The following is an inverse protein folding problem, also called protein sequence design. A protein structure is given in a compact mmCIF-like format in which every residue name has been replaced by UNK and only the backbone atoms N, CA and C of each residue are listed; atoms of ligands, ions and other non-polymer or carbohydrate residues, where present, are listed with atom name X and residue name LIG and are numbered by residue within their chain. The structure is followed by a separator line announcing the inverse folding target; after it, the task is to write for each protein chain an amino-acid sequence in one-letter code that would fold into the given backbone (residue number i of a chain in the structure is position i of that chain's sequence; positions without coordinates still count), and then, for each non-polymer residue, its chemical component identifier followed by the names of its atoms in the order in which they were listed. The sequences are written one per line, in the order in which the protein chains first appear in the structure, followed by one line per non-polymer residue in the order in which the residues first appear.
data_IF_083667397197
#
_entry.id   IF_083667397197
#
_cell.length_a   1.000
_cell.length_b   1.000
_cell.length_c   1.000
_cell.angle_alpha   90.00
_cell.angle_beta   90.00
_cell.angle_gamma   90.00
#
_symmetry.space_group_name_H-M   'P 1'
#
loop_
_entity.id
_entity.type
_entity.pdbx_description
1 polymer ?
#
# COMPACT_ATOMS: atom_id res chain seq x y z
N UNK A 1 -34.39 2.96 13.99
CA UNK A 1 -34.17 1.74 15.11
C UNK A 1 -32.96 1.00 14.06
N UNK A 2 -31.83 0.77 14.82
CA UNK A 2 -30.94 0.03 14.66
C UNK A 2 -31.01 -1.20 15.50
N UNK A 3 -30.99 -2.37 14.86
CA UNK A 3 -30.97 -4.08 15.56
C UNK A 3 -29.28 -4.59 15.43
N UNK A 4 -28.76 -4.98 16.11
CA UNK A 4 -27.50 -5.39 16.31
C UNK A 4 -28.06 -7.07 16.96
N UNK A 5 -27.32 -8.22 16.42
CA UNK A 5 -27.10 -9.33 16.95
C UNK A 5 -25.65 -9.81 17.20
N UNK A 6 -25.38 -10.26 18.36
CA UNK A 6 -24.11 -10.99 18.67
C UNK A 6 -23.99 -11.84 18.61
N UNK A 7 -23.07 -12.55 18.45
CA UNK A 7 -22.78 -14.13 19.07
C UNK A 7 -23.75 -15.65 18.98
N UNK A 8 -23.49 -14.67 20.31
CA UNK A 8 -24.51 -15.04 21.63
C UNK A 8 -26.05 -15.11 21.39
N UNK A 9 -26.58 -14.61 20.41
CA UNK A 9 -27.85 -14.59 20.32
C UNK A 9 -28.43 -13.70 21.00
N UNK A 10 -27.58 -12.31 21.29
CA UNK A 10 -27.80 -11.08 22.07
C UNK A 10 -28.82 -10.27 21.01
N UNK A 11 -29.57 -9.51 21.22
CA UNK A 11 -30.18 -8.56 20.92
C UNK A 11 -30.36 -7.24 21.31
N UNK A 12 -29.42 -5.94 20.80
CA UNK A 12 -29.97 -4.91 21.06
C UNK A 12 -30.56 -3.76 19.95
N UNK A 13 -31.75 -2.96 20.44
CA UNK A 13 -32.35 -2.59 19.54
C UNK A 13 -32.29 -1.18 19.98
N UNK A 14 -32.01 0.17 19.42
CA UNK A 14 -31.55 1.27 19.53
C UNK A 14 -32.17 2.04 19.01
N UNK A 15 -33.26 3.32 19.36
CA UNK A 15 -33.41 4.26 18.58
C UNK A 15 -32.50 5.90 18.33
N UNK A 16 -31.45 5.08 16.88
CA UNK A 16 -30.30 6.43 16.73
C UNK A 16 -30.87 7.62 16.37
N UNK A 17 -32.36 7.16 15.70
CA UNK A 17 -33.18 9.03 15.03
C UNK A 17 -34.24 8.47 14.65
N UNK A 18 -34.99 9.31 14.58
CA UNK A 18 -36.71 9.55 13.91
C UNK A 18 -36.04 10.03 12.96
N UNK A 19 -36.24 9.49 11.60
CA UNK A 19 -36.17 9.76 10.53
C UNK A 19 -37.92 10.63 9.89
N UNK A 20 -37.87 12.01 9.18
CA UNK A 20 -39.00 12.61 9.22
C UNK A 20 -39.24 12.33 7.42
N UNK A 21 -38.35 11.62 6.70
CA UNK A 21 -38.62 11.56 5.34
C UNK A 21 -37.77 10.47 5.10
N UNK A 22 -37.85 10.16 3.24
CA UNK A 22 -36.73 9.10 2.88
C UNK A 22 -35.42 9.34 3.12
N UNK A 23 -34.35 9.12 2.99
CA UNK A 23 -33.05 9.10 3.38
C UNK A 23 -32.21 7.46 3.37
N UNK A 24 -30.57 7.57 3.50
CA UNK A 24 -30.00 7.13 3.42
C UNK A 24 -29.50 6.39 4.74
N UNK A 25 -28.84 5.01 5.06
CA UNK A 25 -28.56 5.02 6.61
C UNK A 25 -26.79 4.35 6.10
N UNK A 26 -25.94 4.46 6.71
CA UNK A 26 -24.81 3.71 6.62
C UNK A 26 -24.35 2.68 7.96
N UNK A 27 -23.77 2.05 8.20
CA UNK A 27 -23.06 1.41 9.24
C UNK A 27 -21.87 0.99 8.99
N UNK A 28 -21.01 1.17 10.13
CA UNK A 28 -19.20 0.52 10.17
C UNK A 28 -19.14 -0.42 11.13
N UNK A 29 -18.89 -1.36 11.15
CA UNK A 29 -18.62 -2.39 12.20
C UNK A 29 -16.97 -3.11 11.84
N UNK A 30 -16.01 -2.98 13.34
CA UNK A 30 -15.00 -3.73 13.17
C UNK A 30 -14.79 -4.48 14.93
N UNK A 31 -14.10 -5.79 14.63
CA UNK A 31 -14.47 -6.46 16.03
C UNK A 31 -12.93 -5.84 16.53
N UNK A 32 -12.76 -5.44 18.20
CA UNK A 32 -11.64 -4.96 18.45
C UNK A 32 -10.30 -5.92 18.56
N UNK A 33 -10.55 -7.50 18.23
CA UNK A 33 -9.81 -8.19 18.05
C UNK A 33 -8.99 -7.99 16.46
N UNK A 34 -9.50 -7.67 15.54
CA UNK A 34 -9.23 -7.13 14.40
C UNK A 34 -8.59 -5.98 14.14
N UNK A 35 -8.93 -5.13 15.22
CA UNK A 35 -8.23 -3.77 15.18
C UNK A 35 -6.57 -4.36 16.28
N UNK A 36 -6.78 -4.78 16.69
CA UNK A 36 -5.69 -5.18 17.61
C UNK A 36 -4.55 -5.99 16.77
N UNK A 37 -5.22 -6.76 15.95
CA UNK A 37 -4.30 -7.60 14.70
C UNK A 37 -3.91 -6.54 14.05
N UNK A 38 -4.27 -5.95 13.47
CA UNK A 38 -3.91 -4.26 12.47
C UNK A 38 -2.48 -3.07 12.88
N UNK A 39 -2.87 -3.18 14.34
CA UNK A 39 -1.98 -2.45 15.16
C UNK A 39 -1.07 -3.56 15.21
N UNK A 40 -0.38 -4.66 15.24
CA UNK A 40 0.52 -5.28 15.75
C UNK A 40 1.12 -5.73 14.21
N UNK A 41 0.29 -5.78 13.13
CA UNK A 41 0.98 -5.57 11.98
C UNK A 41 1.99 -4.25 11.48
N UNK A 42 1.03 -3.35 11.68
CA UNK A 42 1.95 -1.64 11.93
C UNK A 42 2.84 -1.61 12.34
N UNK A 43 2.86 -1.76 13.63
CA UNK A 43 4.28 -2.06 14.71
C UNK A 43 4.93 -2.84 14.10
N UNK A 44 4.58 -4.23 13.59
CA UNK A 44 6.49 -4.97 13.14
C UNK A 44 6.57 -4.74 12.07
N UNK A 45 5.55 -3.83 11.49
CA UNK A 45 6.01 -3.36 9.96
C UNK A 45 7.04 -2.42 9.58
N UNK A 46 6.88 -1.77 11.03
CA UNK A 46 7.63 -0.39 11.29
C UNK A 46 9.08 -0.35 11.77
N UNK A 47 8.78 -2.02 12.93
CA UNK A 47 10.34 -2.22 13.17
C UNK A 47 10.98 -2.47 12.44
N UNK A 48 10.29 -3.73 11.79
CA UNK A 48 11.29 -4.35 10.50
C UNK A 48 12.12 -3.34 9.17
N UNK A 49 11.21 -2.23 9.10
CA UNK A 49 11.82 -1.23 7.84
C UNK A 49 12.32 0.02 8.80
N UNK A 50 12.30 -0.16 10.07
CA UNK A 50 13.01 0.94 10.97
C UNK A 50 12.86 2.39 10.14
N UNK A 51 11.53 2.80 10.19
CA UNK A 51 10.78 3.54 9.90
C UNK A 51 9.38 4.12 11.28
N UNK A 52 9.51 5.61 10.90
CA UNK A 52 8.45 6.36 11.64
C UNK A 52 7.25 5.76 11.37
N UNK A 53 6.40 5.45 12.49
CA UNK A 53 4.98 5.24 11.94
C UNK A 53 3.81 6.39 12.71
N UNK A 54 3.36 6.80 11.53
CA UNK A 54 2.11 7.58 11.75
C UNK A 54 0.54 6.78 11.90
N UNK A 55 -0.16 6.92 12.92
CA UNK A 55 -1.79 6.58 12.77
C UNK A 55 -2.62 7.55 12.46
N UNK A 56 -3.66 7.47 11.49
CA UNK A 56 -4.36 9.01 11.20
C UNK A 56 -5.74 8.05 10.91
N UNK A 57 -7.25 8.76 11.85
CA UNK A 57 -8.33 8.42 11.84
C UNK A 57 -8.96 9.92 11.80
N UNK A 58 -10.14 10.27 12.08
CA UNK A 58 -11.17 11.04 12.21
C UNK A 58 -11.63 10.86 13.51
N UNK A 59 -11.43 11.12 14.60
CA UNK A 59 -11.69 10.87 15.90
C UNK A 59 -13.00 12.04 16.51
N UNK A 60 -12.83 13.05 15.45
CA UNK A 60 -13.32 14.44 16.08
C UNK A 60 -14.77 14.28 15.47
N UNK A 61 -14.99 13.33 14.34
CA UNK A 61 -16.37 13.16 13.64
C UNK A 61 -17.06 11.88 14.06
N UNK A 62 -16.04 10.52 13.81
CA UNK A 62 -16.77 9.52 13.98
C UNK A 62 -16.24 9.13 15.76
N UNK A 63 -16.58 9.67 16.87
CA UNK A 63 -16.29 10.03 18.48
C UNK A 63 -16.08 8.41 18.76
N UNK A 64 -17.09 7.33 18.22
CA UNK A 64 -16.77 6.32 18.92
C UNK A 64 -16.07 5.22 17.93
N UNK A 65 -16.61 5.44 16.62
CA UNK A 65 -15.53 4.19 15.93
C UNK A 65 -14.09 4.02 15.55
N UNK A 66 -13.83 5.82 15.47
CA UNK A 66 -12.55 5.98 15.16
C UNK A 66 -11.38 6.39 16.33
N UNK A 67 -12.35 6.82 17.31
CA UNK A 67 -11.73 6.48 18.62
C UNK A 67 -11.33 5.14 19.76
N UNK A 68 -11.65 4.44 19.03
CA UNK A 68 -11.79 3.07 19.24
C UNK A 68 -10.75 2.31 18.91
N UNK A 69 -10.16 2.89 18.15
CA UNK A 69 -8.77 2.52 17.34
C UNK A 69 -7.51 3.03 17.37
N UNK A 70 -8.00 4.30 18.31
CA UNK A 70 -6.70 5.20 18.52
C UNK A 70 -6.30 4.65 19.75
N UNK A 71 -7.45 4.13 20.47
CA UNK A 71 -7.14 3.91 22.00
C UNK A 71 -6.58 2.43 21.98
N UNK A 72 -6.98 1.29 21.14
CA UNK A 72 -6.79 0.17 20.83
C UNK A 72 -4.92 0.29 20.05
N UNK A 73 -4.48 1.27 19.12
CA UNK A 73 -3.59 1.17 18.79
C UNK A 73 -2.35 1.87 20.02
N UNK A 74 -3.16 2.83 20.85
CA UNK A 74 -2.15 3.74 21.76
C UNK A 74 -1.77 2.40 23.50
N UNK A 75 -2.80 1.70 23.57
CA UNK A 75 -2.67 0.45 24.54
C UNK A 75 -1.48 0.03 23.92
N UNK A 76 -1.75 -1.05 23.06
CA UNK A 76 -1.18 -1.72 22.44
C UNK A 76 0.93 -0.94 22.31
N UNK A 77 0.56 -0.12 21.79
CA UNK A 77 1.91 0.35 21.63
C UNK A 77 2.87 0.60 23.49
N UNK A 78 2.12 1.37 24.13
CA UNK A 78 2.58 1.56 25.39
C UNK A 78 2.64 0.22 26.05
N UNK A 79 1.78 -0.95 25.77
CA UNK A 79 2.18 -2.25 26.34
C UNK A 79 3.51 -3.10 25.39
N UNK A 80 3.34 -2.89 24.74
CA UNK A 80 4.28 -4.27 23.87
C UNK A 80 5.41 -3.58 23.14
N UNK A 81 5.24 -2.04 22.59
CA UNK A 81 6.45 -2.02 21.05
C UNK A 81 6.88 -0.34 21.99
N UNK A 82 6.52 0.35 22.80
CA UNK A 82 6.87 1.57 23.31
C UNK A 82 8.55 1.41 23.47
N UNK A 83 9.14 0.44 24.36
CA UNK A 83 10.81 0.23 24.46
C UNK A 83 11.16 -0.44 23.42
N UNK A 84 10.37 -1.27 22.70
CA UNK A 84 11.02 -1.50 21.03
C UNK A 84 11.56 -0.53 19.51
N UNK A 85 10.61 0.30 20.12
CA UNK A 85 10.57 1.73 18.87
C UNK A 85 11.70 2.46 19.18
N UNK A 86 11.72 2.94 20.71
CA UNK A 86 12.82 3.97 21.42
C UNK A 86 13.88 3.12 21.46
N UNK A 87 14.36 1.98 21.52
CA UNK A 87 15.98 1.02 20.85
C UNK A 87 16.09 0.96 19.52
N UNK A 88 15.13 1.46 18.90
CA UNK A 88 15.08 1.52 17.04
C UNK A 88 15.25 2.66 16.93
N UNK A 89 15.08 3.50 17.34
CA UNK A 89 14.96 5.02 17.35
C UNK A 89 14.22 5.76 16.77
N UNK A 90 13.09 4.78 16.46
CA UNK A 90 11.67 5.35 15.60
C UNK A 90 11.10 5.53 16.35
N UNK A 91 9.58 6.58 16.02
CA UNK A 91 8.70 7.17 16.62
C UNK A 91 7.19 6.49 16.28
N UNK A 92 6.72 6.67 17.06
CA UNK A 92 4.63 6.69 16.99
C UNK A 92 3.94 7.35 17.29
N UNK A 93 3.08 8.52 16.32
CA UNK A 93 2.37 9.08 16.86
C UNK A 93 1.04 9.24 16.08
N UNK A 94 0.03 9.48 17.02
CA UNK A 94 -1.67 9.34 16.10
C UNK A 94 -1.77 10.96 16.30
N UNK A 95 -2.07 11.34 14.91
CA UNK A 95 -2.79 12.56 14.39
C UNK A 95 -4.43 12.52 13.43
N UNK A 96 -4.52 13.35 13.16
CA UNK A 96 -5.82 13.10 12.69
C UNK A 96 -5.68 13.18 11.12
N UNK A 97 -6.74 12.66 10.04
CA UNK A 97 -6.17 12.54 9.32
C UNK A 97 -5.97 13.72 8.11
N UNK A 98 -6.85 14.76 8.42
CA UNK A 98 -6.57 16.17 7.83
C UNK A 98 -5.64 16.61 7.92
N UNK A 99 -4.39 16.74 9.34
CA UNK A 99 -3.34 16.67 9.69
C UNK A 99 -2.22 15.71 8.80
N UNK A 100 -2.56 14.34 8.94
CA UNK A 100 -2.13 13.64 8.35
C UNK A 100 -1.63 14.27 6.71
N UNK A 101 -2.83 14.46 6.21
CA UNK A 101 -2.66 15.07 4.82
C UNK A 101 -1.92 15.81 4.53
N UNK A 102 -2.09 17.11 5.36
CA UNK A 102 -1.18 18.17 5.55
C UNK A 102 0.57 18.17 5.99
N UNK A 103 0.60 17.00 6.03
CA UNK A 103 1.90 16.78 6.70
C UNK A 103 2.55 15.94 5.68
N UNK A 104 2.19 14.54 5.16
CA UNK A 104 2.67 14.47 3.78
C UNK A 104 2.80 15.00 3.04
N UNK A 105 2.52 16.20 2.41
CA UNK A 105 2.04 16.72 1.27
C UNK A 105 4.06 17.43 1.05
N UNK A 106 4.49 17.54 2.31
CA UNK A 106 5.52 18.57 2.86
C UNK A 106 6.37 17.12 3.58
N UNK A 107 6.62 16.27 3.48
CA UNK A 107 7.20 15.35 3.87
C UNK A 107 8.15 14.53 3.18
N UNK A 108 9.92 14.54 3.26
CA UNK A 108 10.43 14.23 2.21
C UNK A 108 10.20 12.23 2.37
N UNK A 109 9.81 11.69 3.15
CA UNK A 109 9.25 10.29 3.00
C UNK A 109 9.93 9.32 4.56
N UNK A 110 10.39 8.06 4.76
CA UNK A 110 10.89 8.00 5.56
C UNK A 110 9.61 7.48 7.15
N UNK A 111 8.92 7.08 6.16
CA UNK A 111 7.64 6.80 7.84
C UNK A 111 6.65 6.16 7.19
N UNK A 112 5.58 5.43 7.76
CA UNK A 112 4.60 4.90 7.32
C UNK A 112 3.76 4.94 8.13
N UNK A 113 2.76 5.48 7.09
CA UNK A 113 1.32 5.87 7.40
C UNK A 113 0.25 4.87 7.49
N UNK A 114 -0.27 4.38 8.82
CA UNK A 114 -1.11 3.91 8.89
C UNK A 114 -2.82 4.47 8.78
N UNK A 115 -3.60 3.90 8.01
CA UNK A 115 -5.34 4.49 7.42
C UNK A 115 -5.51 3.13 8.18
N UNK A 116 -7.29 3.27 8.13
CA UNK A 116 -8.34 2.51 7.79
C UNK A 116 -8.31 2.51 6.80
N UNK A 117 -9.34 1.12 6.00
CA UNK A 117 -9.46 0.61 4.96
C UNK A 117 -9.49 1.46 3.90
N UNK A 118 -10.34 2.32 4.02
CA UNK A 118 -11.17 3.20 2.81
C UNK A 118 -10.33 4.53 2.98
N UNK A 119 -9.65 4.98 4.41
CA UNK A 119 -8.38 6.37 3.97
C UNK A 119 -6.97 6.00 3.56
N UNK A 120 -6.87 4.59 3.61
CA UNK A 120 -5.66 4.05 2.99
C UNK A 120 -5.84 3.94 1.42
N UNK A 121 -6.93 3.54 1.06
CA UNK A 121 -7.63 2.97 -0.13
C UNK A 121 -7.06 4.57 -1.30
N UNK A 122 -7.91 5.62 -0.88
CA UNK A 122 -8.17 6.82 -1.27
C UNK A 122 -6.57 7.55 -1.10
N UNK A 123 -5.87 7.88 -0.21
CA UNK A 123 -4.75 8.20 0.55
C UNK A 123 -3.18 7.56 -0.74
N UNK A 124 -3.45 6.35 -0.54
CA UNK A 124 -2.07 5.73 -1.32
C UNK A 124 -2.40 5.78 -2.66
N UNK A 125 -3.52 6.00 -3.37
CA UNK A 125 -3.68 6.25 -4.73
C UNK A 125 -3.61 8.13 -5.14
N UNK A 126 -3.69 8.58 -4.24
CA UNK A 126 -2.90 10.26 -4.24
C UNK A 126 -1.55 10.33 -4.20
N UNK A 127 -0.87 9.56 -3.07
CA UNK A 127 0.47 9.56 -2.93
C UNK A 127 0.63 9.33 -3.90
N UNK A 128 0.24 8.27 -4.49
CA UNK A 128 1.20 7.56 -6.07
C UNK A 128 0.89 8.32 -7.10
N UNK A 129 -0.34 8.66 -7.51
CA UNK A 129 -0.60 9.72 -8.72
C UNK A 129 0.32 10.60 -8.41
N UNK A 130 0.64 11.93 -6.85
CA UNK A 130 1.53 13.06 -6.94
C UNK A 130 2.85 12.78 -7.26
N UNK A 131 3.84 11.33 -7.02
CA UNK A 131 4.90 11.13 -7.05
C UNK A 131 5.09 10.30 -8.41
N UNK A 132 3.98 9.61 -9.32
CA UNK A 132 4.10 9.87 -10.54
C UNK A 132 2.79 8.86 -11.36
N UNK A 133 2.86 7.55 -11.42
CA UNK A 133 2.02 6.74 -11.96
C UNK A 133 1.70 5.58 -11.30
N UNK A 134 0.31 5.57 -10.64
CA UNK A 134 -0.36 4.58 -10.37
C UNK A 134 -0.42 3.23 -11.10
N UNK A 135 0.46 3.01 -12.00
CA UNK A 135 1.13 1.71 -12.93
C UNK A 135 1.93 0.83 -12.13
N UNK A 136 2.86 2.13 -11.18
CA UNK A 136 3.63 1.78 -10.17
C UNK A 136 3.96 1.49 -8.76
N UNK A 137 2.54 1.24 -8.72
CA UNK A 137 2.34 0.89 -6.92
C UNK A 137 1.93 -0.11 -7.07
N UNK A 138 2.88 -0.90 -6.29
CA UNK A 138 2.87 -2.09 -5.33
C UNK A 138 1.68 -2.23 -4.15
N UNK A 139 1.54 -3.73 -4.28
CA UNK A 139 0.43 -3.74 -3.39
C UNK A 139 1.09 -5.11 -2.01
N UNK A 140 1.38 -4.91 -0.76
CA UNK A 140 1.49 -6.03 -0.44
C UNK A 140 0.43 -6.40 1.16
N UNK A 141 -0.12 -7.96 1.20
CA UNK A 141 -1.05 -8.01 2.36
C UNK A 141 -0.29 -8.60 3.25
N UNK A 142 0.03 -8.34 4.58
CA UNK A 142 0.80 -8.88 5.53
C UNK A 142 0.20 -9.37 7.10
N UNK A 143 -0.24 -10.59 7.25
CA UNK A 143 -0.92 -10.61 8.25
C UNK A 143 -0.07 -10.56 9.70
N UNK A 144 -0.50 -10.47 11.03
CA UNK A 144 0.24 -10.68 11.63
C UNK A 144 1.10 -11.63 12.11
N UNK A 145 1.00 -13.01 11.58
CA UNK A 145 1.66 -14.24 11.64
C UNK A 145 2.93 -14.31 10.50
N UNK A 146 2.80 -13.34 9.61
CA UNK A 146 4.46 -13.48 8.99
C UNK A 146 4.05 -13.70 7.38
N UNK A 147 2.27 -13.89 6.96
CA UNK A 147 2.06 -14.23 5.97
C UNK A 147 2.47 -13.08 5.01
N UNK A 148 2.80 -13.27 3.26
CA UNK A 148 2.77 -12.23 2.65
C UNK A 148 2.25 -12.73 1.47
N UNK A 149 1.38 -11.93 1.09
CA UNK A 149 0.87 -11.85 -0.40
C UNK A 149 1.37 -10.66 -1.10
N UNK A 150 1.68 -10.64 -2.12
CA UNK A 150 1.95 -9.62 -3.08
C UNK A 150 1.21 -9.74 -4.40
N UNK A 151 0.38 -8.02 -4.66
CA UNK A 151 0.06 -7.89 -6.12
C UNK A 151 0.39 -6.68 -6.78
N UNK A 152 -0.13 -6.30 -7.98
CA UNK A 152 -0.11 -5.16 -8.28
C UNK A 152 -0.77 -4.18 -7.74
N UNK A 153 -0.84 -3.09 -7.22
CA UNK A 153 -1.76 -2.05 -6.89
C UNK A 153 -3.04 -1.88 -7.77
N UNK A 154 -2.76 -2.29 -8.69
CA UNK A 154 -3.93 -1.46 -10.27
C UNK A 154 -4.45 -2.68 -10.86
N UNK A 155 -5.61 -2.50 -11.16
CA UNK A 155 -6.51 -3.14 -12.42
C UNK A 155 -5.92 -4.16 -13.23
N UNK A 156 -6.59 -5.15 -13.89
CA UNK A 156 -6.32 -5.82 -15.30
C UNK A 156 -6.55 -5.34 -16.57
N UNK A 157 -6.57 -3.93 -16.50
CA UNK A 157 -6.17 -3.40 -17.96
C UNK A 157 -6.89 -3.47 -18.89
N UNK A 158 -7.91 -4.24 -18.85
CA UNK A 158 -9.19 -4.75 -20.01
C UNK A 158 -8.72 -4.45 -21.26
N UNK A 159 -9.06 -2.88 -21.29
CA UNK A 159 -8.76 -1.91 -22.60
C UNK A 159 -7.91 -2.68 -23.14
N UNK A 160 -6.55 -2.78 -22.79
CA UNK A 160 -5.54 -2.74 -23.22
C UNK A 160 -5.64 -4.54 -24.43
N UNK A 161 -6.04 -5.34 -22.53
CA UNK A 161 -6.22 -7.05 -23.86
C UNK A 161 -6.78 -7.17 -24.66
N UNK A 162 -7.76 -6.61 -24.15
CA UNK A 162 -8.82 -6.39 -25.70
C UNK A 162 -8.85 -5.89 -27.03
N UNK A 163 -7.43 -4.97 -26.84
CA UNK A 163 -6.70 -4.40 -27.82
C UNK A 163 -5.78 -5.28 -28.87
N UNK A 164 -4.99 -5.63 -27.81
CA UNK A 164 -3.99 -7.14 -27.99
C UNK A 164 -4.96 -8.30 -28.39
N UNK A 165 -5.84 -8.73 -28.49
CA UNK A 165 -7.07 -9.79 -29.16
C UNK A 165 -7.11 -9.07 -30.37
N UNK A 166 -7.67 -7.76 -30.57
CA UNK A 166 -7.80 -7.62 -31.91
C UNK A 166 -6.44 -7.52 -32.69
N UNK A 167 -5.13 -8.03 -32.22
CA UNK A 167 -3.85 -7.68 -32.87
C UNK A 167 -3.18 -6.15 -33.23
N UNK A 168 -3.76 -5.45 -31.98
CA UNK A 168 -3.24 -4.20 -31.61
C UNK A 168 -2.20 -4.20 -30.94
N UNK A 169 -1.11 -3.20 -31.32
CA UNK A 169 0.27 -3.06 -30.13
C UNK A 169 -0.52 -2.11 -29.11
N UNK A 170 -0.27 -2.67 -27.65
CA UNK A 170 -0.09 -1.91 -26.70
C UNK A 170 1.25 -1.92 -25.60
N UNK A 171 0.90 -0.51 -25.26
CA UNK A 171 2.05 0.18 -24.15
C UNK A 171 1.81 0.09 -22.77
N UNK A 172 1.55 -1.22 -22.35
CA UNK A 172 0.98 -1.29 -21.17
C UNK A 172 2.18 -1.40 -20.04
N UNK A 173 2.23 -0.82 -18.81
CA UNK A 173 3.24 -0.81 -18.35
C UNK A 173 3.31 -1.87 -17.19
N UNK A 174 3.99 -2.77 -17.10
CA UNK A 174 4.23 -4.01 -16.08
C UNK A 174 5.37 -3.76 -14.75
N UNK A 175 5.85 -2.33 -14.98
CA UNK A 175 6.33 -2.35 -13.73
C UNK A 175 5.93 -3.25 -12.40
N UNK A 176 4.44 -2.09 -11.69
CA UNK A 176 3.95 -3.09 -10.82
C UNK A 176 3.93 -4.23 -10.75
N UNK A 177 3.77 -5.31 -11.48
CA UNK A 177 3.72 -6.80 -11.64
C UNK A 177 4.57 -7.37 -11.53
N UNK A 178 5.94 -6.84 -12.30
CA UNK A 178 7.57 -7.06 -11.54
C UNK A 178 7.98 -6.76 -10.68
N UNK A 179 7.64 -5.94 -10.11
CA UNK A 179 7.99 -5.35 -8.61
C UNK A 179 6.88 -6.45 -7.87
N UNK A 180 5.56 -6.68 -7.62
CA UNK A 180 5.22 -8.00 -7.08
C UNK A 180 5.78 -9.20 -7.01
N UNK A 181 6.50 -9.72 -8.09
CA UNK A 181 6.57 -10.77 -7.85
C UNK A 181 8.39 -10.82 -7.37
N UNK A 182 9.12 -9.39 -7.54
CA UNK A 182 10.23 -9.59 -7.00
C UNK A 182 10.32 -9.24 -5.58
N UNK A 183 9.34 -8.70 -5.25
CA UNK A 183 8.48 -8.64 -3.86
C UNK A 183 8.90 -9.73 -2.96
N UNK A 184 7.82 -10.47 -3.77
CA UNK A 184 7.77 -12.37 -3.57
C UNK A 184 8.59 -13.19 -3.34
N UNK A 185 9.84 -13.00 -4.32
CA UNK A 185 11.38 -13.20 -4.66
C UNK A 185 12.08 -13.17 -3.48
N UNK A 186 12.34 -11.85 -3.04
CA UNK A 186 13.08 -11.18 -2.34
C UNK A 186 12.50 -11.90 -1.39
N UNK A 187 11.15 -11.94 -0.74
CA UNK A 187 10.71 -12.50 0.91
C UNK A 187 11.26 -13.99 0.97
N UNK A 188 11.19 -14.40 -0.08
CA UNK A 188 10.84 -15.74 0.11
C UNK A 188 12.64 -16.66 -0.56
N UNK A 189 13.21 -15.36 -0.85
CA UNK A 189 15.06 -15.53 -0.68
C UNK A 189 15.44 -15.21 0.42
N UNK A 190 14.60 -14.61 1.62
CA UNK A 190 15.20 -14.38 2.89
C UNK A 190 14.41 -15.29 3.47
N UNK A 191 13.43 -16.06 3.82
CA UNK A 191 12.81 -16.65 4.22
C UNK A 191 13.38 -18.32 4.31
N UNK A 192 14.14 -18.90 3.16
CA UNK A 192 14.65 -19.90 2.62
C UNK A 192 16.12 -19.46 2.55
N UNK A 193 16.76 -18.64 3.08
CA UNK A 193 18.16 -18.06 3.46
C UNK A 193 19.15 -18.48 1.88
N UNK A 194 18.53 -18.06 1.11
CA UNK A 194 19.26 -18.57 -0.10
C UNK A 194 19.18 -16.80 -0.97
N UNK A 195 20.07 -16.18 -0.35
CA UNK A 195 21.21 -14.99 -0.92
C UNK A 195 21.38 -14.56 -2.56
N UNK A 196 21.09 -15.61 -3.35
CA UNK A 196 21.23 -15.19 -4.71
C UNK A 196 19.97 -14.84 -5.12
N UNK A 197 18.39 -15.66 -5.24
CA UNK A 197 17.34 -15.07 -4.94
C UNK A 197 16.98 -13.49 -4.78
N UNK A 198 17.27 -13.18 -3.70
CA UNK A 198 17.01 -11.69 -3.23
C UNK A 198 17.95 -11.13 -3.92
N UNK A 199 19.34 -11.24 -4.56
CA UNK A 199 19.89 -10.57 -5.70
C UNK A 199 19.33 -10.58 -6.86
N UNK A 200 18.72 -11.52 -6.57
CA UNK A 200 17.75 -11.07 -8.66
C UNK A 200 17.32 -10.73 -8.51
N UNK A 201 16.21 -10.50 -7.15
CA UNK A 201 15.04 -9.56 -7.34
C UNK A 201 15.40 -8.39 -6.77
N UNK A 202 16.33 -8.08 -6.16
CA UNK A 202 17.07 -6.24 -6.14
C UNK A 202 17.97 -6.07 -8.09
N UNK A 203 18.43 -6.96 -8.17
CA UNK A 203 18.63 -6.65 -9.68
C UNK A 203 18.07 -6.10 -10.73
N UNK A 204 16.49 -7.32 -10.41
CA UNK A 204 15.68 -6.61 -11.54
C UNK A 204 14.69 -5.62 -11.12
N UNK A 205 14.77 -5.30 -9.81
CA UNK A 205 13.92 -4.35 -9.42
C UNK A 205 15.16 -3.03 -10.29
N UNK A 206 16.19 -3.04 -10.07
CA UNK A 206 17.20 -1.79 -10.57
C UNK A 206 17.27 -2.09 -11.95
N UNK A 207 17.31 -3.15 -13.09
CA UNK A 207 17.23 -3.13 -13.97
C UNK A 207 15.42 -2.55 -14.51
N UNK A 208 14.99 -2.71 -13.86
CA UNK A 208 13.52 -1.87 -14.16
C UNK A 208 13.64 -0.29 -14.14
N UNK A 209 14.15 -0.14 -13.26
CA UNK A 209 14.33 1.50 -12.83
C UNK A 209 16.09 2.09 -14.16
N UNK A 210 16.39 1.55 -13.87
CA UNK A 210 17.46 1.83 -15.02
C UNK A 210 16.99 1.97 -16.43
N UNK A 211 16.41 0.92 -16.44
CA UNK A 211 15.76 1.08 -18.17
C UNK A 211 14.44 2.16 -18.54
N UNK A 212 14.09 2.73 -17.10
CA UNK A 212 13.29 3.47 -17.34
C UNK A 212 13.73 5.24 -17.00
N UNK A 213 15.03 5.16 -16.63
CA UNK A 213 16.08 6.60 -16.38
C UNK A 213 16.87 6.75 -17.44
N UNK A 214 17.21 5.75 -18.22
CA UNK A 214 18.12 5.81 -19.72
C UNK A 214 16.89 6.28 -20.77
N UNK A 215 15.62 6.49 -20.55
CA UNK A 215 14.44 7.75 -21.27
C UNK A 215 14.00 6.13 -22.04
N UNK A 216 13.73 5.28 -21.58
CA UNK A 216 13.27 3.82 -21.99
C UNK A 216 12.22 3.63 -21.54
N UNK A 217 10.73 3.85 -22.06
CA UNK A 217 9.57 3.45 -20.93
C UNK A 217 8.18 3.11 -21.76
N UNK A 218 7.38 2.99 -20.79
CA UNK A 218 6.02 2.47 -21.67
C UNK A 218 5.19 4.33 -21.95
N UNK A 219 4.13 4.39 -22.63
CA UNK A 219 3.57 5.39 -23.14
C UNK A 219 3.31 5.87 -22.18
N UNK A 220 2.58 5.73 -20.61
CA UNK A 220 2.30 6.57 -19.77
C UNK A 220 3.13 7.46 -18.95
N UNK A 221 4.19 6.57 -18.84
CA UNK A 221 5.33 7.04 -18.25
C UNK A 221 5.93 7.93 -18.74
N UNK A 222 6.26 8.03 -20.83
CA UNK A 222 6.21 8.72 -21.38
C UNK A 222 5.55 10.09 -21.46
N UNK A 223 3.92 10.13 -21.01
CA UNK A 223 3.63 11.41 -20.51
C UNK A 223 4.10 12.22 -19.50
N UNK A 224 4.54 12.01 -18.43
CA UNK A 224 4.63 11.95 -17.04
C UNK A 224 6.21 12.59 -17.02
N UNK A 225 7.37 12.02 -17.73
CA UNK A 225 8.77 12.62 -17.50
C UNK A 225 9.12 13.74 -18.03
N UNK A 226 10.06 14.22 -17.21
CA UNK A 226 10.69 15.06 -17.56
C UNK A 226 11.99 15.21 -18.72
N UNK A 227 12.23 13.77 -18.85
CA UNK A 227 13.10 13.76 -20.22
C UNK A 227 12.88 14.26 -21.31
N UNK A 228 13.94 14.75 -21.90
CA UNK A 228 13.98 15.17 -23.20
C UNK A 228 13.52 14.10 -24.63
N UNK A 229 12.75 13.92 -25.33
CA UNK A 229 13.10 12.79 -26.62
C UNK A 229 12.49 11.21 -25.73
N UNK A 230 11.99 11.10 -25.15
CA UNK A 230 11.92 9.48 -24.37
C UNK A 230 11.80 8.19 -25.20
N UNK A 231 12.31 7.39 -25.71
CA UNK A 231 12.19 6.28 -26.47
C UNK A 231 10.42 5.51 -25.90
N UNK A 232 9.24 5.56 -26.64
CA UNK A 232 8.31 4.87 -26.06
C UNK A 232 8.44 3.89 -26.47
N UNK A 233 8.05 2.73 -25.67
CA UNK A 233 7.94 1.39 -26.26
C UNK A 233 6.75 1.05 -26.32
N UNK A 234 6.55 0.02 -26.79
CA UNK A 234 4.90 -1.29 -26.45
C UNK A 234 5.50 -2.11 -25.60
N UNK A 235 4.64 -2.65 -24.83
CA UNK A 235 4.78 -3.95 -23.74
C UNK A 235 6.09 -4.82 -23.88
N UNK A 236 5.67 -5.86 -24.91
CA UNK A 236 6.88 -6.52 -25.40
C UNK A 236 8.32 -5.83 -25.35
N UNK A 237 8.65 -4.65 -26.19
CA UNK A 237 9.77 -4.00 -26.53
C UNK A 237 10.35 -3.59 -24.91
N UNK A 238 9.62 -3.41 -23.96
CA UNK A 238 9.43 -2.48 -22.83
C UNK A 238 10.47 -3.95 -22.03
N UNK A 239 9.32 -5.04 -21.64
CA UNK A 239 10.40 -6.21 -21.24
C UNK A 239 11.65 -6.58 -21.43
N UNK A 240 11.82 -6.81 -22.84
CA UNK A 240 13.14 -7.10 -23.87
C UNK A 240 14.66 -6.24 -23.35
N UNK A 241 13.60 -4.52 -23.02
CA UNK A 241 14.81 -3.59 -22.84
C UNK A 241 15.44 -3.70 -21.61
N UNK A 242 14.19 -4.17 -20.51
CA UNK A 242 14.43 -4.69 -18.91
C UNK A 242 15.33 -5.87 -18.77
N UNK A 243 15.11 -6.64 -19.53
CA UNK A 243 16.01 -7.99 -20.02
C UNK A 243 17.44 -7.72 -20.18
N UNK A 244 17.80 -6.87 -21.04
CA UNK A 244 19.04 -6.52 -21.44
C UNK A 244 19.82 -5.79 -20.46
N UNK A 245 19.20 -4.79 -19.59
CA UNK A 245 19.63 -3.67 -18.74
C UNK A 245 20.29 -4.79 -17.59
N UNK A 246 19.13 -5.94 -17.24
CA UNK A 246 19.40 -7.18 -16.42
C UNK A 246 20.20 -7.65 -16.36
N UNK A 247 20.33 -8.71 -17.87
CA UNK A 247 21.48 -8.96 -18.34
C UNK A 247 23.30 -8.33 -17.92
N UNK A 248 23.56 -7.30 -18.53
CA UNK A 248 24.29 -6.57 -17.80
C UNK A 248 24.76 -6.18 -16.94
N UNK A 249 23.62 -6.70 -15.60
CA UNK A 249 24.05 -6.51 -14.04
C UNK A 249 25.26 -8.02 -13.64
N UNK A 250 24.71 -8.46 -14.66
CA UNK A 250 25.60 -9.80 -14.33
C UNK A 250 26.49 -10.44 -15.45
N UNK A 251 26.93 -9.70 -16.21
CA UNK A 251 27.93 -9.16 -17.25
C UNK A 251 29.61 -8.61 -16.40
#
# INVERSE_FOLDING_TARGET
MYKRQAEDGTEVRELVHNFTGAGVVQGQHNICKSIESFARSCFNYALDLKQDLWFATKDTISKKYDHTFKDIFQDIYDAEYKEKFEAAGIEYFYTLIDDAVARVMKAEGGFIWACKNYDGDVMSDMISSACGSLAMMTSVLVSPSGVYEYEAAHGTVMRHYYKHLAGEETSTNSVATIFAWTGALRKRGELDRLPELVKFADNLEKACIDTIESGKMTKDLALITELENPVVLNSLDFIKAIRETLEKLYA
#
